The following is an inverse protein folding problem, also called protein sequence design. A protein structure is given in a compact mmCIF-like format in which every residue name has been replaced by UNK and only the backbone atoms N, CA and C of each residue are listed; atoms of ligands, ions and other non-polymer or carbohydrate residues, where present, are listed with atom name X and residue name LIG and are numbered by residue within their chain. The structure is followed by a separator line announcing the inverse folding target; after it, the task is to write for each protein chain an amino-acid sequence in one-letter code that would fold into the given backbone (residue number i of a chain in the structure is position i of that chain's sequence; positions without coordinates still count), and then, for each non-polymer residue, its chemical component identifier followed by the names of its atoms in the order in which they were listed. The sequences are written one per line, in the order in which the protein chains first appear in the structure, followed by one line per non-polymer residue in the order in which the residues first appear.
data_IF_035662071321
#
_entry.id   IF_035662071321
#
_cell.length_a   1.000
_cell.length_b   1.000
_cell.length_c   1.000
_cell.angle_alpha   90.00
_cell.angle_beta   90.00
_cell.angle_gamma   90.00
#
_symmetry.space_group_name_H-M   'P 1'
#
loop_
_entity.id
_entity.type
_entity.pdbx_description
1 polymer ?
#
# COMPACT_ATOMS: atom_id res chain seq x y z
N UNK A 1 16.03 1.73 9.34
CA UNK A 1 15.91 2.86 9.05
C UNK A 1 17.42 2.98 10.04
N UNK A 2 18.23 4.08 10.02
CA UNK A 2 19.58 4.18 10.64
C UNK A 2 19.09 5.86 11.73
N UNK A 3 18.79 5.61 12.88
CA UNK A 3 18.91 6.36 13.71
C UNK A 3 19.40 5.51 15.17
N UNK A 4 20.62 6.76 15.08
CA UNK A 4 21.41 6.70 16.07
C UNK A 4 21.00 7.23 17.79
N UNK A 5 21.06 6.31 18.43
CA UNK A 5 20.67 5.94 19.58
C UNK A 5 20.27 7.61 20.44
N UNK A 6 22.00 8.39 20.48
CA UNK A 6 22.09 9.46 20.78
C UNK A 6 21.24 10.58 19.91
N UNK A 7 20.50 10.38 19.10
CA UNK A 7 19.63 11.42 18.37
C UNK A 7 18.03 11.10 19.01
N UNK A 8 17.50 9.71 19.62
CA UNK A 8 16.12 9.37 20.05
C UNK A 8 15.86 10.83 20.88
N UNK A 9 16.66 10.93 22.17
CA UNK A 9 16.46 11.93 23.20
C UNK A 9 15.74 13.35 22.51
N UNK A 10 16.42 13.68 21.20
CA UNK A 10 16.14 15.43 20.57
C UNK A 10 15.11 14.56 19.78
N UNK A 11 14.57 13.97 19.12
CA UNK A 11 13.30 13.41 18.59
C UNK A 11 12.34 13.23 19.47
N UNK A 12 12.12 12.57 20.64
CA UNK A 12 11.26 12.21 21.19
C UNK A 12 11.16 13.82 22.25
N UNK A 13 12.08 15.01 22.43
CA UNK A 13 11.54 16.06 22.19
C UNK A 13 10.80 16.93 21.04
N UNK A 14 10.89 16.76 20.57
CA UNK A 14 9.89 17.18 19.16
C UNK A 14 8.73 17.20 19.62
N UNK A 15 7.68 18.41 19.57
CA UNK A 15 6.29 18.37 19.92
C UNK A 15 5.65 17.41 18.20
N UNK A 16 4.63 16.45 18.87
CA UNK A 16 3.79 16.25 17.28
C UNK A 16 4.80 15.26 16.23
N UNK A 17 6.16 15.12 16.69
CA UNK A 17 6.70 14.73 15.90
C UNK A 17 6.45 12.81 15.85
N UNK A 18 7.08 11.89 14.75
CA UNK A 18 6.33 10.58 14.81
C UNK A 18 7.36 10.21 13.23
N UNK A 19 7.42 8.82 13.81
CA UNK A 19 8.35 8.29 12.92
C UNK A 19 7.80 7.23 12.54
N UNK A 20 7.21 7.30 10.63
CA UNK A 20 6.80 6.00 9.84
C UNK A 20 7.59 4.47 10.00
N UNK A 21 7.82 3.63 10.33
CA UNK A 21 8.63 2.50 10.34
C UNK A 21 7.79 1.41 9.97
N UNK A 22 8.81 1.22 8.62
CA UNK A 22 8.42 -0.17 7.70
C UNK A 22 9.69 -1.24 8.07
N UNK A 23 8.78 -2.60 8.67
CA UNK A 23 9.78 -3.87 8.77
C UNK A 23 9.30 -4.81 8.34
N UNK A 24 10.21 -5.83 7.44
CA UNK A 24 10.04 -6.99 6.74
C UNK A 24 10.77 -7.85 8.00
N UNK A 25 9.71 -8.74 8.34
CA UNK A 25 9.02 -9.58 9.17
C UNK A 25 10.75 -9.66 10.37
N UNK A 26 10.87 -9.60 11.48
CA UNK A 26 11.65 -9.73 12.58
C UNK A 26 12.31 -11.51 12.95
N UNK A 27 11.56 -12.18 11.71
CA UNK A 27 12.22 -13.64 12.12
C UNK A 27 12.94 -13.79 11.16
N UNK A 28 13.23 -15.55 10.94
CA UNK A 28 14.52 -15.92 10.49
C UNK A 28 14.79 -15.75 9.12
N UNK A 29 14.12 -15.83 8.35
CA UNK A 29 14.07 -15.50 6.72
C UNK A 29 14.60 -13.70 6.70
N UNK A 30 14.34 -13.20 7.99
CA UNK A 30 15.12 -11.60 7.64
C UNK A 30 16.17 -11.40 7.31
N UNK A 31 17.28 -12.69 8.25
CA UNK A 31 18.48 -13.14 8.07
C UNK A 31 19.30 -12.73 6.76
N UNK A 32 18.39 -13.23 5.77
CA UNK A 32 18.88 -13.49 4.57
C UNK A 32 19.00 -12.17 3.53
N UNK A 33 17.79 -11.14 4.15
CA UNK A 33 17.56 -10.18 3.74
C UNK A 33 18.53 -8.69 4.24
N UNK A 34 18.22 -9.03 5.60
CA UNK A 34 18.85 -7.76 6.25
C UNK A 34 20.05 -8.34 7.49
N UNK A 35 20.85 -7.10 7.69
CA UNK A 35 21.90 -7.89 8.82
C UNK A 35 21.30 -7.70 9.65
N UNK A 36 22.24 -8.51 10.75
CA UNK A 36 21.65 -8.87 12.07
C UNK A 36 21.60 -7.76 13.37
N UNK A 37 23.02 -6.87 12.60
CA UNK A 37 22.91 -5.37 12.90
C UNK A 37 21.78 -4.39 13.20
N UNK A 38 21.00 -4.53 12.07
CA UNK A 38 19.72 -3.99 11.66
C UNK A 38 18.53 -4.46 12.76
N UNK A 39 18.35 -5.80 12.80
CA UNK A 39 17.69 -5.71 14.27
C UNK A 39 17.56 -5.42 15.45
N UNK A 40 18.85 -5.19 15.55
CA UNK A 40 19.17 -4.72 17.23
C UNK A 40 18.53 -2.95 17.25
N UNK A 41 18.77 -2.71 16.16
CA UNK A 41 18.44 -1.33 15.87
C UNK A 41 16.80 -0.68 15.69
N UNK A 42 16.48 -1.92 15.03
CA UNK A 42 14.76 -1.66 14.70
C UNK A 42 14.21 -2.37 15.89
N UNK A 43 14.67 -3.18 17.13
CA UNK A 43 14.00 -3.08 18.39
C UNK A 43 14.72 -1.99 19.22
N UNK A 44 15.61 -1.20 19.60
CA UNK A 44 15.67 -0.26 19.61
C UNK A 44 14.68 1.34 19.37
N UNK A 45 14.58 1.28 18.30
CA UNK A 45 13.56 2.06 17.62
C UNK A 45 11.58 1.63 18.06
N UNK A 46 11.49 0.57 17.77
CA UNK A 46 10.15 -0.23 18.54
C UNK A 46 10.32 0.28 20.00
N UNK A 47 10.76 -0.08 20.69
CA UNK A 47 11.03 0.75 22.55
C UNK A 47 10.84 1.99 22.84
N UNK A 48 12.18 2.87 21.61
CA UNK A 48 12.16 4.27 22.39
C UNK A 48 11.92 5.11 21.57
N UNK A 49 11.69 5.06 20.44
CA UNK A 49 11.57 5.85 19.23
C UNK A 49 9.61 6.33 19.24
N UNK A 50 9.34 8.06 19.01
CA UNK A 50 8.28 8.20 18.84
C UNK A 50 7.64 7.73 17.38
N UNK A 51 7.24 6.80 17.61
CA UNK A 51 6.34 6.32 16.57
C UNK A 51 4.93 6.79 16.06
N UNK A 52 4.65 7.49 14.75
CA UNK A 52 3.54 7.59 13.91
C UNK A 52 2.71 5.99 13.22
N UNK A 53 3.22 5.96 12.57
CA UNK A 53 2.97 4.13 11.93
C UNK A 53 3.85 3.17 11.62
N UNK A 54 3.44 2.03 12.27
CA UNK A 54 4.42 0.48 11.95
C UNK A 54 3.68 -0.26 10.76
N UNK A 55 4.34 -0.35 9.67
CA UNK A 55 4.40 -1.00 8.20
C UNK A 55 4.54 -2.76 8.40
N UNK A 56 3.98 -3.35 8.77
CA UNK A 56 4.73 -4.87 8.65
C UNK A 56 4.64 -5.32 7.32
N UNK A 57 6.01 -6.14 6.76
CA UNK A 57 5.80 -6.67 5.46
C UNK A 57 5.41 -8.14 5.41
N UNK A 58 4.42 -8.41 4.72
CA UNK A 58 4.18 -9.69 4.48
C UNK A 58 4.65 -10.45 3.42
N UNK A 59 5.33 -11.62 4.32
CA UNK A 59 6.62 -11.83 3.27
C UNK A 59 6.33 -13.85 3.26
N UNK A 60 4.68 -13.84 2.76
CA UNK A 60 4.45 -15.03 2.51
C UNK A 60 4.32 -16.71 3.69
N UNK A 61 4.37 -15.66 4.50
CA UNK A 61 4.29 -16.82 6.32
C UNK A 61 3.31 -16.23 7.00
N UNK A 62 2.18 -16.81 7.25
CA UNK A 62 1.44 -16.07 8.33
C UNK A 62 2.07 -16.23 9.65
N UNK A 63 2.78 -17.47 9.84
CA UNK A 63 3.69 -17.43 11.41
C UNK A 63 4.42 -16.38 11.54
N UNK A 64 5.01 -16.13 10.56
CA UNK A 64 5.90 -14.65 10.82
C UNK A 64 4.89 -13.87 11.25
N UNK A 65 3.81 -13.23 10.21
CA UNK A 65 3.22 -12.20 10.73
C UNK A 65 2.95 -12.14 12.21
N UNK A 66 2.43 -13.50 12.59
CA UNK A 66 1.81 -13.57 14.00
C UNK A 66 2.80 -13.64 15.44
N UNK A 67 3.96 -14.27 14.52
CA UNK A 67 5.48 -13.50 15.36
C UNK A 67 5.49 -12.22 15.83
N UNK A 68 5.44 -11.56 14.54
CA UNK A 68 5.55 -10.31 14.45
C UNK A 68 4.56 -9.01 15.55
N UNK A 69 3.22 -9.77 15.09
CA UNK A 69 2.27 -8.64 16.02
C UNK A 69 2.39 -9.44 17.16
N UNK A 70 2.63 -10.30 17.41
CA UNK A 70 2.90 -10.86 19.15
C UNK A 70 3.80 -9.81 19.54
N UNK A 71 5.52 -10.04 18.89
CA UNK A 71 6.21 -8.84 19.34
C UNK A 71 5.92 -7.69 19.25
N UNK A 72 5.10 -6.93 18.66
CA UNK A 72 4.49 -5.34 18.83
C UNK A 72 3.83 -4.87 19.54
N UNK A 73 2.67 -6.25 19.74
CA UNK A 73 1.77 -6.13 21.38
C UNK A 73 2.57 -6.42 22.39
N UNK A 74 3.66 -7.10 22.28
CA UNK A 74 4.53 -7.59 23.82
C UNK A 74 5.06 -6.15 24.09
N UNK A 75 5.22 -5.36 23.28
CA UNK A 75 5.99 -3.92 23.62
C UNK A 75 5.39 -2.87 23.67
N UNK A 76 4.12 -2.87 23.83
CA UNK A 76 3.13 -1.84 23.31
C UNK A 76 3.11 -0.97 22.47
N UNK A 77 3.53 -1.41 20.82
CA UNK A 77 3.51 -0.49 19.90
C UNK A 77 2.33 0.09 19.57
N UNK A 78 0.99 -1.32 19.91
CA UNK A 78 0.09 -0.90 19.36
C UNK A 78 -0.82 0.54 20.23
N UNK A 79 -0.19 0.80 21.20
CA UNK A 79 -0.34 2.09 22.58
C UNK A 79 0.16 3.18 21.91
N UNK A 80 1.10 3.47 21.14
CA UNK A 80 2.34 4.20 20.67
C UNK A 80 1.88 4.50 19.34
N UNK A 81 1.80 4.11 18.49
CA UNK A 81 1.36 4.36 16.93
C UNK A 81 -0.26 4.38 16.55
N UNK A 82 -0.36 5.69 16.12
CA UNK A 82 -2.16 5.72 15.01
C UNK A 82 -2.40 4.22 14.49
N UNK A 83 -1.43 3.66 13.89
CA UNK A 83 -1.86 2.50 13.18
C UNK A 83 -0.75 1.76 12.89
N UNK A 84 -1.02 0.05 13.18
CA UNK A 84 -0.27 -0.82 12.40
C UNK A 84 -0.59 -1.74 11.13
N UNK A 85 -0.17 -1.44 10.12
CA UNK A 85 -0.49 -1.28 8.78
C UNK A 85 0.14 -2.87 8.46
N UNK A 86 -0.81 -3.71 7.85
CA UNK A 86 0.36 -5.05 7.03
C UNK A 86 -0.11 -4.97 5.66
N UNK A 87 1.24 -4.91 5.16
CA UNK A 87 1.26 -5.00 3.23
C UNK A 87 2.17 -5.75 2.83
N UNK A 88 1.46 -6.36 1.47
CA UNK A 88 1.94 -7.43 1.30
C UNK A 88 3.58 -6.81 0.37
N UNK A 89 4.59 -7.89 0.20
CA UNK A 89 5.78 -7.50 -0.02
C UNK A 89 5.65 -7.57 -1.58
N UNK A 90 6.44 -6.67 -2.66
CA UNK A 90 6.12 -6.40 -3.79
C UNK A 90 8.09 -6.36 -4.01
N UNK A 91 8.27 -6.47 -5.31
CA UNK A 91 9.83 -6.36 -5.94
C UNK A 91 9.29 -5.67 -7.29
N UNK A 92 11.14 -5.30 -7.30
CA UNK A 92 11.01 -4.52 -8.55
C UNK A 92 12.13 -4.82 -9.38
N UNK A 93 12.24 -4.79 -11.15
CA UNK A 93 13.05 -5.23 -12.25
C UNK A 93 13.85 -5.21 -11.29
N UNK A 94 14.80 -4.72 -10.51
CA UNK A 94 15.94 -4.59 -10.11
C UNK A 94 16.39 -5.22 -8.98
N UNK A 95 15.01 -5.94 -8.45
CA UNK A 95 15.29 -6.58 -7.10
C UNK A 95 15.78 -8.26 -7.16
N UNK A 96 16.85 -8.25 -6.11
CA UNK A 96 17.47 -9.62 -5.92
C UNK A 96 16.32 -10.71 -6.46
N UNK A 97 17.09 -12.17 -6.50
CA UNK A 97 16.26 -13.02 -7.07
C UNK A 97 15.52 -13.56 -5.72
N UNK A 98 16.02 -13.57 -4.22
CA UNK A 98 15.61 -13.90 -3.34
C UNK A 98 13.95 -13.04 -2.86
N UNK A 99 14.40 -11.96 -3.24
CA UNK A 99 13.00 -10.99 -2.95
C UNK A 99 12.05 -11.23 -3.78
N UNK A 100 11.95 -11.36 -5.33
CA UNK A 100 10.98 -11.67 -6.03
C UNK A 100 10.39 -13.45 -5.82
N UNK A 101 11.13 -14.31 -5.65
CA UNK A 101 10.53 -15.57 -5.04
C UNK A 101 9.72 -15.08 -3.64
N UNK A 102 10.59 -14.37 -2.81
CA UNK A 102 9.16 -13.99 -1.49
C UNK A 102 8.08 -13.15 -2.06
N UNK A 103 7.82 -12.14 -2.81
CA UNK A 103 7.05 -11.78 -3.48
C UNK A 103 5.83 -12.29 -4.37
N UNK A 104 6.62 -14.02 -4.96
CA UNK A 104 5.25 -14.86 -5.61
C UNK A 104 4.62 -15.22 -4.12
N UNK A 105 5.41 -15.84 -3.03
CA UNK A 105 4.50 -16.61 -1.86
C UNK A 105 3.89 -15.12 -1.57
N UNK A 106 4.27 -14.29 -1.16
CA UNK A 106 3.00 -13.39 -0.50
C UNK A 106 1.66 -12.83 -1.61
N UNK A 107 2.03 -12.91 -2.94
CA UNK A 107 0.64 -13.16 -3.57
C UNK A 107 -0.53 -14.46 -3.46
N UNK A 108 0.17 -15.71 -3.21
CA UNK A 108 -0.47 -16.67 -3.08
C UNK A 108 -1.08 -16.72 -1.90
N UNK A 109 -0.57 -16.59 -0.69
CA UNK A 109 -0.98 -16.53 0.97
C UNK A 109 -1.34 -15.01 1.59
N UNK A 110 -1.58 -14.38 0.80
CA UNK A 110 -1.85 -12.85 1.20
C UNK A 110 -3.57 -12.57 1.93
N UNK A 111 -4.26 -13.16 1.08
CA UNK A 111 -5.65 -13.50 1.27
C UNK A 111 -5.96 -14.19 2.54
N UNK A 112 -5.42 -15.26 2.57
CA UNK A 112 -5.38 -16.48 4.07
C UNK A 112 -5.10 -15.51 5.55
N UNK A 113 -3.40 -14.94 5.21
CA UNK A 113 -2.74 -13.86 6.26
C UNK A 113 -3.99 -12.78 6.56
N UNK A 114 -5.59 -12.43 5.82
CA UNK A 114 -5.67 -10.59 6.16
C UNK A 114 -6.82 -11.73 6.49
N UNK A 115 -6.82 -12.72 6.42
CA UNK A 115 -8.55 -13.19 7.12
C UNK A 115 -7.90 -14.04 8.27
N UNK A 116 -7.22 -14.21 8.69
CA UNK A 116 -6.46 -14.45 9.99
C UNK A 116 -6.38 -13.33 10.64
N UNK A 117 -5.53 -12.13 10.14
CA UNK A 117 -5.72 -11.11 11.12
C UNK A 117 -6.97 -10.40 11.48
N UNK A 118 -7.85 -10.14 10.11
CA UNK A 118 -9.07 -9.74 10.82
C UNK A 118 -9.80 -10.51 12.26
N UNK A 119 -9.68 -11.74 12.23
CA UNK A 119 -9.84 -12.57 13.04
C UNK A 119 -9.03 -12.47 14.45
N UNK A 120 -8.28 -12.40 14.86
CA UNK A 120 -7.55 -11.93 15.91
C UNK A 120 -6.64 -10.74 15.81
N UNK A 121 -6.28 -9.85 15.24
CA UNK A 121 -6.25 -8.67 15.41
C UNK A 121 -6.98 -7.42 14.51
N UNK A 122 -8.44 -7.39 15.08
CA UNK A 122 -9.28 -6.11 14.60
C UNK A 122 -8.77 -4.76 14.50
N UNK A 123 -8.08 -4.09 15.15
CA UNK A 123 -7.35 -2.80 15.07
C UNK A 123 -5.62 -2.86 14.16
N UNK A 124 -5.51 -3.89 13.33
CA UNK A 124 -4.56 -3.90 12.60
C UNK A 124 -5.35 -3.48 10.89
N UNK A 125 -4.71 -2.60 10.53
CA UNK A 125 -5.24 -2.00 9.16
C UNK A 125 -4.14 -2.90 7.98
N UNK A 126 -5.26 -3.33 6.71
CA UNK A 126 -4.55 -3.93 5.90
C UNK A 126 -5.14 -2.98 4.40
N UNK A 127 -4.17 -3.15 3.63
CA UNK A 127 -4.72 -2.34 2.82
C UNK A 127 -5.71 -3.03 1.04
N UNK A 128 -6.43 -3.23 2.12
CA UNK A 128 -7.90 -3.46 0.70
C UNK A 128 -8.05 -2.12 0.34
N UNK A 129 -8.27 -1.33 -0.78
CA UNK A 129 -8.82 0.05 -0.79
C UNK A 129 -10.18 -0.39 -0.58
N UNK A 130 -10.79 0.56 0.11
CA UNK A 130 -12.27 0.82 0.44
C UNK A 130 -13.54 1.39 -0.60
N UNK A 131 -13.32 1.18 -1.71
CA UNK A 131 -14.01 1.98 -2.82
C UNK A 131 -15.53 1.71 -2.69
N UNK A 132 -16.27 0.63 -1.83
CA UNK A 132 -17.85 0.17 -1.56
C UNK A 132 -18.63 1.66 -1.18
N UNK A 133 -17.71 2.62 -0.54
CA UNK A 133 -18.41 3.88 0.32
C UNK A 133 -18.35 5.23 -0.94
N UNK A 134 -17.79 5.03 -2.14
CA UNK A 134 -17.79 6.18 -2.92
C UNK A 134 -18.74 5.97 -4.19
N UNK A 135 -19.83 4.95 -4.00
CA UNK A 135 -20.64 4.46 -5.00
C UNK A 135 -22.32 4.44 -4.64
N UNK A 136 -22.39 4.59 -3.25
CA UNK A 136 -23.32 4.99 -2.82
C UNK A 136 -24.04 6.37 -2.88
N UNK A 137 -23.48 7.44 -3.60
CA UNK A 137 -24.45 8.46 -3.52
C UNK A 137 -24.64 8.64 -5.19
N UNK A 138 -25.09 7.81 -5.39
CA UNK A 138 -25.75 7.80 -6.82
C UNK A 138 -25.34 8.08 -8.10
N UNK A 139 -24.76 6.59 -8.81
CA UNK A 139 -24.24 6.77 -10.07
C UNK A 139 -25.23 7.40 -11.22
N UNK A 140 -24.75 8.21 -11.96
CA UNK A 140 -25.96 8.69 -13.23
C UNK A 140 -26.07 7.52 -13.67
N UNK A 141 -27.35 7.09 -14.46
CA UNK A 141 -27.61 6.15 -14.51
C UNK A 141 -27.30 5.14 -16.03
N UNK A 142 -26.39 6.28 -16.37
CA UNK A 142 -26.10 5.78 -17.86
C UNK A 142 -24.63 6.42 -18.70
N UNK A 143 -23.91 6.79 -17.15
CA UNK A 143 -22.30 7.21 -17.70
C UNK A 143 -21.51 6.04 -17.41
N UNK A 144 -20.78 5.92 -17.95
CA UNK A 144 -19.13 5.30 -17.85
C UNK A 144 -18.25 5.84 -17.22
N UNK A 145 -18.16 4.97 -16.14
CA UNK A 145 -16.89 4.83 -14.75
C UNK A 145 -15.69 3.92 -15.31
N UNK A 146 -14.68 4.25 -15.73
CA UNK A 146 -13.85 3.77 -15.47
C UNK A 146 -12.76 3.59 -14.55
N UNK A 147 -12.47 2.68 -13.80
CA UNK A 147 -11.90 2.12 -12.07
C UNK A 147 -10.50 2.22 -12.89
N UNK A 148 -9.58 2.91 -12.71
CA UNK A 148 -8.11 2.88 -12.92
C UNK A 148 -7.67 2.02 -11.43
N UNK A 149 -6.81 0.66 -11.99
CA UNK A 149 -6.93 -0.37 -10.51
C UNK A 149 -4.97 -0.78 -10.51
N UNK A 150 -4.35 -0.67 -9.82
CA UNK A 150 -2.95 -1.20 -9.83
C UNK A 150 -3.30 -2.53 -9.40
N UNK A 151 -2.26 -3.33 -9.58
CA UNK A 151 -3.04 -4.82 -9.90
C UNK A 151 -2.95 -5.35 -8.41
N UNK A 152 -2.69 -4.50 -7.21
CA UNK A 152 -3.30 -5.02 -6.12
C UNK A 152 -4.87 -5.15 -5.62
N UNK A 153 -5.47 -4.09 -6.46
CA UNK A 153 -6.97 -4.07 -6.33
C UNK A 153 -7.84 -4.58 -7.37
N UNK A 154 -7.14 -4.94 -8.54
CA UNK A 154 -7.69 -5.33 -9.55
C UNK A 154 -9.01 -6.44 -9.62
N UNK A 155 -8.40 -7.40 -8.58
CA UNK A 155 -9.11 -8.69 -8.94
C UNK A 155 -10.38 -8.12 -7.96
N UNK A 156 -10.04 -7.61 -6.42
CA UNK A 156 -10.82 -7.12 -5.88
C UNK A 156 -12.41 -6.36 -6.53
N UNK A 157 -11.59 -4.99 -7.50
CA UNK A 157 -12.75 -4.05 -7.81
C UNK A 157 -13.58 -4.76 -9.09
N UNK A 158 -12.59 -6.04 -9.59
CA UNK A 158 -13.43 -6.50 -10.69
C UNK A 158 -14.73 -7.11 -10.73
N UNK A 159 -14.52 -7.92 -9.16
CA UNK A 159 -15.54 -8.78 -8.30
C UNK A 159 -16.08 -7.69 -7.68
N UNK A 160 -16.42 -7.29 -7.15
CA UNK A 160 -16.90 -5.89 -6.41
C UNK A 160 -18.05 -5.13 -7.24
N UNK A 161 -17.65 -4.72 -8.38
CA UNK A 161 -18.35 -4.44 -9.65
C UNK A 161 -19.18 -5.41 -10.74
N UNK A 162 -18.66 -6.57 -10.02
CA UNK A 162 -19.36 -7.19 -11.38
C UNK A 162 -20.87 -7.22 -11.63
N UNK A 163 -21.12 -7.10 -12.56
CA UNK A 163 -22.09 -6.76 -13.53
C UNK A 163 -23.35 -5.08 -13.23
N UNK A 164 -21.99 -4.49 -12.68
CA UNK A 164 -22.51 -3.05 -13.13
C UNK A 164 -22.45 -2.92 -14.48
N UNK A 165 -23.20 -2.56 -15.61
CA UNK A 165 -22.65 -2.68 -16.86
C UNK A 165 -21.95 -1.17 -17.51
N UNK A 166 -22.19 -0.17 -16.45
CA UNK A 166 -21.39 1.49 -16.66
C UNK A 166 -19.96 1.24 -15.38
N UNK A 167 -19.78 0.01 -15.22
CA UNK A 167 -18.29 0.28 -14.56
C UNK A 167 -17.55 -0.66 -14.85
N UNK A 168 -16.19 -0.18 -15.73
CA UNK A 168 -15.36 -1.10 -16.22
C UNK A 168 -13.65 -1.04 -15.27
N UNK A 169 -13.58 -1.80 -14.72
CA UNK A 169 -12.19 -2.04 -14.34
C UNK A 169 -11.40 -2.02 -14.99
N UNK A 170 -9.69 -1.15 -15.01
CA UNK A 170 -8.91 -1.35 -15.71
C UNK A 170 -7.67 -1.52 -14.94
N UNK A 171 -7.18 -2.48 -15.36
CA UNK A 171 -5.52 -2.98 -14.77
C UNK A 171 -4.84 -1.83 -15.36
N UNK A 172 -3.94 -1.20 -14.17
CA UNK A 172 -2.47 -0.40 -15.23
C UNK A 172 -1.28 -0.75 -13.92
N UNK A 173 -0.61 -1.09 -14.75
CA UNK A 173 0.79 -1.75 -14.77
C UNK A 173 1.77 -0.72 -14.42
N UNK A 174 2.54 -0.64 -13.35
CA UNK A 174 3.58 0.24 -13.17
C UNK A 174 4.52 -0.09 -13.73
N UNK A 175 5.14 1.03 -14.71
CA UNK A 175 6.37 0.54 -16.00
C UNK A 175 7.34 1.03 -15.15
N UNK A 176 7.22 2.06 -14.75
CA UNK A 176 8.68 2.62 -13.60
C UNK A 176 9.22 1.33 -12.90
N UNK A 177 8.70 1.03 -12.19
CA UNK A 177 8.88 -0.60 -11.39
C UNK A 177 9.26 -1.34 -11.53
N UNK A 178 8.65 -1.59 -12.89
CA UNK A 178 8.82 -2.90 -13.02
C UNK A 178 7.28 -3.87 -14.10
N UNK A 179 6.19 -3.28 -13.48
CA UNK A 179 4.67 -4.21 -13.56
C UNK A 179 4.44 -4.89 -12.48
N UNK A 180 5.78 -5.31 -11.88
CA UNK A 180 5.19 -6.03 -10.47
C UNK A 180 5.23 -5.47 -8.54
N UNK A 181 5.12 -3.83 -9.09
CA UNK A 181 4.66 -3.40 -7.77
C UNK A 181 3.41 -2.70 -7.81
N UNK A 182 2.59 -2.93 -7.20
CA UNK A 182 1.22 -3.05 -7.31
C UNK A 182 0.74 -2.13 -6.42
N UNK A 183 1.25 -0.64 -5.92
CA UNK A 183 0.95 -0.08 -5.19
C UNK A 183 0.41 1.14 -5.55
N UNK A 184 -0.99 1.93 -5.66
CA UNK A 184 -1.84 2.82 -6.21
C UNK A 184 -1.00 4.07 -5.82
N UNK A 185 -0.17 4.59 -5.06
CA UNK A 185 0.86 5.62 -4.82
C UNK A 185 1.95 5.80 -4.89
N UNK A 186 2.60 4.54 -6.43
CA UNK A 186 3.43 4.74 -7.30
C UNK A 186 3.06 4.63 -8.95
N UNK A 187 1.69 4.75 -9.15
CA UNK A 187 0.86 5.21 -10.29
C UNK A 187 1.70 6.52 -10.94
N UNK A 188 1.48 6.44 -12.35
CA UNK A 188 1.79 8.15 -12.98
C UNK A 188 0.81 8.37 -14.09
N UNK A 189 0.57 9.56 -14.39
CA UNK A 189 -0.49 9.57 -15.55
C UNK A 189 0.50 9.46 -16.79
N UNK A 190 1.67 9.08 -16.81
CA UNK A 190 2.47 8.12 -18.08
C UNK A 190 1.89 6.50 -18.28
N UNK A 191 1.87 6.24 -17.09
CA UNK A 191 1.57 4.67 -17.26
C UNK A 191 -0.12 4.05 -17.45
N UNK A 192 -0.99 5.56 -17.24
CA UNK A 192 -1.96 5.22 -17.56
C UNK A 192 -2.33 5.43 -19.06
N UNK A 193 -1.66 6.48 -19.49
CA UNK A 193 -1.37 7.36 -20.43
C UNK A 193 -1.11 6.03 -22.11
N UNK A 194 0.04 5.44 -21.41
CA UNK A 194 0.25 4.40 -22.30
C UNK A 194 -0.63 3.07 -22.30
N UNK A 195 -1.71 3.00 -20.88
CA UNK A 195 -2.02 1.36 -20.90
C UNK A 195 -3.83 1.81 -20.96
N UNK A 196 -4.15 2.70 -21.23
CA UNK A 196 -5.66 3.34 -20.89
C UNK A 196 -6.13 3.54 -22.11
N UNK A 197 -6.96 3.12 -22.99
CA UNK A 197 -7.25 3.81 -23.83
C UNK A 197 -8.90 3.30 -24.47
N UNK A 198 -9.97 4.05 -23.39
CA UNK A 198 -11.48 3.52 -23.60
C UNK A 198 -12.23 4.01 -24.70
N UNK A 199 -12.98 3.03 -25.28
CA UNK A 199 -14.06 4.09 -26.35
C UNK A 199 -14.61 4.90 -25.64
N UNK A 200 -15.45 4.89 -24.08
CA UNK A 200 -16.17 5.86 -24.06
C UNK A 200 -15.40 6.13 -22.76
N UNK A 201 -15.70 7.15 -21.92
CA UNK A 201 -14.79 7.85 -20.69
C UNK A 201 -15.26 8.99 -20.27
N UNK A 202 -16.76 8.62 -19.45
CA UNK A 202 -16.99 9.81 -19.16
C UNK A 202 -16.85 10.47 -17.47
N UNK A 203 -16.43 9.33 -16.52
CA UNK A 203 -15.65 9.60 -15.01
C UNK A 203 -14.67 8.43 -15.38
N UNK A 204 -13.50 8.99 -14.99
CA UNK A 204 -12.51 8.09 -14.55
C UNK A 204 -11.83 7.90 -12.86
N UNK A 205 -12.22 6.98 -12.20
CA UNK A 205 -11.75 6.95 -10.96
C UNK A 205 -10.39 6.27 -10.90
N UNK A 206 -9.53 7.17 -9.85
CA UNK A 206 -8.28 7.06 -9.34
C UNK A 206 -8.29 7.09 -8.01
N UNK A 207 -7.25 6.54 -7.81
CA UNK A 207 -6.42 6.39 -6.38
C UNK A 207 -6.18 7.01 -5.74
N UNK A 208 -6.70 7.98 -5.00
CA UNK A 208 -5.78 9.50 -4.05
C UNK A 208 -4.77 9.44 -3.95
N UNK A 209 -3.89 7.87 -3.45
CA UNK A 209 -3.02 7.99 -3.16
C UNK A 209 -2.04 7.99 -4.42
N UNK A 210 -2.35 8.25 -5.59
CA UNK A 210 -1.58 8.76 -6.68
C UNK A 210 -0.66 9.69 -6.57
N UNK A 211 -1.85 11.27 -5.85
CA UNK A 211 -1.22 12.47 -5.44
C UNK A 211 -0.76 12.91 -4.57
N UNK A 212 0.09 13.45 -4.43
CA UNK A 212 0.86 14.09 -3.01
C UNK A 212 -0.48 15.21 -2.49
N UNK A 213 0.22 15.96 -1.54
CA UNK A 213 -0.95 17.21 -1.15
C UNK A 213 -1.29 18.31 -1.71
N UNK A 214 -0.28 18.66 -2.87
CA UNK A 214 -0.38 19.69 -3.71
C UNK A 214 -1.23 18.83 -5.06
N UNK A 215 -1.73 18.01 -5.08
CA UNK A 215 -2.44 17.07 -6.21
C UNK A 215 -1.35 17.52 -6.90
N UNK A 216 -0.27 16.71 -7.78
CA UNK A 216 0.67 16.38 -8.15
C UNK A 216 1.05 14.74 -8.07
N UNK A 217 0.97 14.01 -9.42
CA UNK A 217 1.31 12.64 -9.19
C UNK A 217 3.31 12.41 -8.65
N UNK A 218 3.51 11.31 -8.83
CA UNK A 218 5.39 11.15 -8.63
C UNK A 218 5.97 12.09 -9.43
N UNK A 219 5.60 12.17 -11.14
CA UNK A 219 6.66 12.84 -11.74
C UNK A 219 6.06 14.22 -11.83
N UNK A 220 5.25 15.03 -10.83
CA UNK A 220 4.56 16.22 -10.65
C UNK A 220 4.06 17.17 -11.55
N UNK A 221 3.22 15.87 -12.35
CA UNK A 221 1.92 16.01 -13.16
C UNK A 221 0.86 16.16 -12.24
N UNK A 222 0.39 17.98 -12.91
CA UNK A 222 -1.50 17.88 -11.96
C UNK A 222 -2.34 16.75 -12.55
N UNK A 223 -3.11 16.87 -11.39
CA UNK A 223 -4.47 15.56 -12.31
C UNK A 223 -5.32 16.43 -13.48
N UNK A 224 -5.20 17.74 -13.15
CA UNK A 224 -5.89 18.17 -14.55
C UNK A 224 -5.56 17.91 -15.42
N UNK A 225 -4.23 17.65 -15.71
CA UNK A 225 -3.73 17.15 -17.11
C UNK A 225 -3.78 15.85 -17.60
N UNK A 226 -4.57 14.60 -17.07
CA UNK A 226 -5.26 14.07 -17.19
C UNK A 226 -6.38 14.17 -17.56
N UNK A 227 -7.67 14.58 -16.80
CA UNK A 227 -8.74 15.38 -16.94
C UNK A 227 -8.56 15.49 -18.44
N UNK A 228 -8.00 16.85 -18.77
CA UNK A 228 -7.75 17.51 -20.13
C UNK A 228 -7.44 15.80 -21.19
N UNK A 229 -6.64 15.65 -20.86
CA UNK A 229 -5.82 14.57 -21.91
C UNK A 229 -7.04 13.69 -22.31
N UNK A 230 -7.93 12.61 -21.22
CA UNK A 230 -9.03 12.15 -21.84
C UNK A 230 -10.69 12.36 -21.78
N UNK A 231 -10.52 14.03 -21.45
CA UNK A 231 -12.02 14.80 -21.68
C UNK A 231 -13.00 14.77 -20.18
N UNK A 232 -12.60 13.87 -19.60
CA UNK A 232 -13.17 13.20 -18.51
C UNK A 232 -12.69 13.36 -17.22
N UNK A 233 -14.14 13.88 -16.49
CA UNK A 233 -14.09 14.37 -14.96
C UNK A 233 -13.45 13.20 -14.08
N UNK A 234 -12.49 13.80 -13.32
CA UNK A 234 -11.61 12.62 -12.47
C UNK A 234 -12.48 12.82 -10.69
N UNK A 235 -12.45 11.53 -10.27
CA UNK A 235 -12.91 11.42 -9.14
C UNK A 235 -11.91 10.81 -8.63
N UNK A 236 -11.55 11.10 -7.37
CA UNK A 236 -10.31 10.32 -6.44
C UNK A 236 -11.33 9.49 -5.01
N UNK A 237 -10.55 8.47 -4.97
CA UNK A 237 -11.11 7.86 -3.41
C UNK A 237 -9.86 6.60 -3.41
#
# INVERSE_FOLDING_TARGET
AYIREDKLDFLNSIPNFGIDLSLITMQGKREAIIPRSERERTMTLLKYAPLNKCTLMFTGSIYDIQKDLELLYGLGVDKKVRQILVRRMEHTKTSQRQLKELSTQCIEHYEECITWIKENYPGVIYTVPILKDVFRGGNPSDAMVNLICPLSGYDYFTEAFKGMHNVKTNLILNHLYGGSVSVAGLLKHKDIREQFNPDRNDYMFLPNEMYNADGLDLLSEPMSELEKYYGAKIILG
#
